data_IF_794496285970
#
_entry.id   IF_794496285970
#
_cell.length_a   1.000
_cell.length_b   1.000
_cell.length_c   1.000
_cell.angle_alpha   90.00
_cell.angle_beta   90.00
_cell.angle_gamma   90.00
#
_symmetry.space_group_name_H-M   'P 1'
#
loop_
_entity.id
_entity.type
_entity.pdbx_description
1 polymer ?
#
# COMPACT_ATOMS: atom_id res chain seq x y z
N UNK A 1 -2.68 -16.21 20.26
CA UNK A 1 -3.20 -16.02 19.20
C UNK A 1 -4.30 -14.99 19.10
N UNK A 2 -4.61 -14.06 18.13
CA UNK A 2 -5.80 -13.50 17.98
C UNK A 2 -6.62 -14.54 17.47
N UNK A 3 -8.12 -14.08 17.87
CA UNK A 3 -9.08 -15.22 16.94
C UNK A 3 -9.57 -13.77 15.39
N UNK A 4 -9.31 -14.12 14.33
CA UNK A 4 -9.10 -12.98 13.09
C UNK A 4 -10.95 -13.02 12.96
N UNK A 5 -11.87 -14.04 13.45
CA UNK A 5 -12.73 -14.06 12.90
C UNK A 5 -13.24 -15.38 11.28
N UNK A 6 -14.21 -15.20 10.79
CA UNK A 6 -14.88 -15.79 9.52
C UNK A 6 -14.22 -16.07 8.50
N UNK A 7 -13.55 -14.35 8.57
CA UNK A 7 -13.18 -13.91 6.72
C UNK A 7 -11.78 -14.46 6.58
N UNK A 8 -11.09 -15.27 7.41
CA UNK A 8 -10.07 -16.10 6.82
C UNK A 8 -9.74 -16.80 5.70
N UNK A 9 -8.55 -16.92 5.18
CA UNK A 9 -9.08 -18.45 4.13
C UNK A 9 -7.41 -19.20 4.73
N UNK A 10 -6.86 -20.23 4.39
CA UNK A 10 -5.75 -20.69 4.76
C UNK A 10 -4.75 -20.55 3.49
N UNK A 11 -3.56 -20.16 4.01
CA UNK A 11 -2.72 -19.15 3.29
C UNK A 11 -1.13 -20.01 3.25
N UNK A 12 -0.60 -21.12 3.11
CA UNK A 12 0.00 -21.82 3.25
C UNK A 12 -0.03 -22.50 5.31
N UNK A 13 0.95 -21.88 5.52
CA UNK A 13 1.14 -22.35 7.06
C UNK A 13 0.38 -21.07 8.21
N UNK A 14 -0.53 -20.31 7.52
CA UNK A 14 -0.80 -18.78 7.98
C UNK A 14 -2.53 -18.84 7.55
N UNK A 15 -3.58 -18.06 8.43
CA UNK A 15 -4.22 -17.95 8.22
C UNK A 15 -4.39 -16.03 7.34
N UNK A 16 -5.32 -15.79 6.45
CA UNK A 16 -4.96 -14.72 5.71
C UNK A 16 -6.59 -13.82 5.44
N UNK A 17 -6.44 -12.87 5.75
CA UNK A 17 -7.58 -12.00 5.46
C UNK A 17 -6.94 -11.22 4.09
N UNK A 18 -7.94 -11.61 3.07
CA UNK A 18 -7.91 -10.77 1.50
C UNK A 18 -8.69 -9.86 1.18
N UNK A 19 -7.72 -8.30 1.39
CA UNK A 19 -8.53 -7.34 1.10
C UNK A 19 -8.31 -6.71 -0.26
N UNK A 20 -7.32 -7.16 -0.84
CA UNK A 20 -7.24 -7.13 -2.27
C UNK A 20 -8.02 -7.74 -3.37
N UNK A 21 -7.38 -7.87 -4.48
CA UNK A 21 -8.12 -8.92 -5.85
C UNK A 21 -6.85 -9.84 -5.62
N UNK A 22 -7.34 -11.00 -6.09
CA UNK A 22 -6.00 -12.02 -6.35
C UNK A 22 -5.41 -11.78 -8.05
N UNK A 23 -4.46 -12.00 -8.08
CA UNK A 23 -3.53 -12.14 -9.39
C UNK A 23 -4.04 -12.15 -10.66
N UNK A 24 -4.82 -13.71 -10.49
CA UNK A 24 -4.99 -14.08 -11.97
C UNK A 24 -6.38 -13.15 -12.32
N UNK A 25 -7.25 -12.71 -11.44
CA UNK A 25 -8.11 -11.42 -11.80
C UNK A 25 -7.69 -10.63 -12.36
N UNK A 26 -6.71 -9.74 -11.75
CA UNK A 26 -6.01 -8.72 -11.89
C UNK A 26 -5.33 -8.84 -13.42
N UNK A 27 -4.86 -10.05 -14.12
CA UNK A 27 -4.43 -10.24 -14.79
C UNK A 27 -5.10 -10.07 -16.25
N UNK A 28 -6.32 -10.40 -15.47
CA UNK A 28 -7.01 -11.02 -16.76
C UNK A 28 -8.04 -9.76 -17.04
N UNK A 29 -8.45 -8.80 -16.12
CA UNK A 29 -8.80 -7.90 -16.79
C UNK A 29 -7.65 -6.61 -17.33
N UNK A 30 -6.55 -6.82 -17.05
CA UNK A 30 -5.64 -5.82 -17.52
C UNK A 30 -5.55 -6.39 -18.86
N UNK A 31 -5.64 -7.32 -19.19
CA UNK A 31 -5.22 -7.79 -20.84
C UNK A 31 -6.58 -8.02 -21.78
N UNK A 32 -7.72 -7.84 -20.38
CA UNK A 32 -9.01 -7.16 -21.75
C UNK A 32 -9.16 -5.83 -22.44
N UNK A 33 -8.18 -5.10 -20.80
CA UNK A 33 -8.41 -3.23 -20.90
C UNK A 33 -7.62 -2.99 -22.31
N UNK A 34 -6.32 -3.60 -21.86
CA UNK A 34 -5.62 -3.91 -23.11
C UNK A 34 -5.47 -3.83 -24.29
N UNK A 35 -6.41 -4.82 -24.80
CA UNK A 35 -6.66 -5.35 -25.59
C UNK A 35 -7.91 -3.84 -26.45
N UNK A 36 -8.69 -3.65 -26.02
CA UNK A 36 -10.36 -3.04 -25.67
C UNK A 36 -9.83 -1.58 -26.17
N UNK A 37 -8.75 -0.59 -25.79
CA UNK A 37 -8.04 0.13 -25.78
C UNK A 37 -6.63 0.24 -26.39
N UNK A 38 -6.44 -0.56 -26.82
CA UNK A 38 -5.43 -1.03 -27.95
C UNK A 38 -4.05 -0.29 -27.76
N UNK A 39 -3.84 -0.18 -25.74
CA UNK A 39 -2.91 0.73 -25.47
C UNK A 39 -1.10 -0.05 -25.27
N UNK A 40 -0.20 0.64 -25.35
CA UNK A 40 0.97 -0.28 -25.41
C UNK A 40 1.58 0.09 -23.92
N UNK A 41 1.11 -1.30 -23.19
CA UNK A 41 1.89 -1.24 -21.80
C UNK A 41 2.57 -2.86 -21.91
N UNK A 42 3.86 -2.75 -20.63
CA UNK A 42 3.90 -4.11 -20.69
C UNK A 42 4.18 -4.29 -19.22
N UNK A 43 3.60 -5.82 -18.62
CA UNK A 43 3.73 -5.96 -17.28
C UNK A 43 4.95 -7.02 -17.01
N UNK A 44 5.07 -6.80 -15.42
CA UNK A 44 6.45 -8.36 -15.12
C UNK A 44 5.76 -9.30 -15.57
N UNK A 45 4.41 -9.92 -15.46
CA UNK A 45 3.98 -11.30 -16.67
C UNK A 45 4.34 -11.16 -17.57
N UNK A 46 4.56 -9.98 -18.65
CA UNK A 46 5.01 -10.48 -19.60
C UNK A 46 6.82 -10.25 -20.01
N UNK A 47 7.07 -10.03 -18.93
CA UNK A 47 8.47 -9.67 -18.61
C UNK A 47 9.45 -11.09 -18.46
N UNK A 48 10.63 -11.49 -18.80
CA UNK A 48 11.73 -12.32 -18.23
C UNK A 48 12.15 -11.71 -16.75
N UNK A 49 12.87 -12.64 -16.12
CA UNK A 49 13.60 -12.07 -14.47
C UNK A 49 14.63 -11.30 -15.43
N UNK A 50 15.08 -11.45 -16.63
CA UNK A 50 16.47 -10.97 -16.91
C UNK A 50 16.19 -9.53 -17.60
N UNK A 51 14.78 -9.46 -17.80
CA UNK A 51 14.14 -7.80 -18.73
C UNK A 51 13.87 -7.00 -17.59
N UNK A 52 12.76 -7.84 -16.15
CA UNK A 52 12.87 -7.43 -15.08
C UNK A 52 13.44 -6.75 -13.89
N UNK A 53 14.98 -7.13 -14.53
CA UNK A 53 16.16 -6.53 -13.28
C UNK A 53 16.61 -5.50 -14.40
N UNK A 54 17.19 -6.08 -15.39
CA UNK A 54 16.98 -4.42 -16.28
C UNK A 54 16.63 -3.53 -16.44
N UNK A 55 14.80 -3.36 -16.39
CA UNK A 55 13.99 -2.64 -16.22
C UNK A 55 13.79 -1.83 -14.84
N UNK A 56 14.46 -2.70 -13.80
CA UNK A 56 14.33 -2.17 -12.13
C UNK A 56 15.97 -1.64 -11.83
N UNK A 57 16.88 -2.13 -12.13
CA UNK A 57 18.23 -2.67 -11.77
C UNK A 57 18.37 -3.57 -10.46
N UNK A 58 17.60 -4.50 -10.23
CA UNK A 58 17.43 -5.10 -9.38
C UNK A 58 18.54 -6.75 -9.68
N UNK A 59 19.19 -6.69 -8.82
CA UNK A 59 19.96 -8.65 -9.69
C UNK A 59 18.71 -9.28 -9.91
N UNK A 60 19.18 -10.64 -10.32
CA UNK A 60 18.32 -11.84 -11.25
C UNK A 60 17.64 -12.26 -10.18
N UNK A 61 18.31 -12.85 -9.16
CA UNK A 61 17.46 -13.05 -8.11
C UNK A 61 16.68 -12.20 -7.17
N UNK A 62 16.81 -11.00 -6.94
CA UNK A 62 15.17 -10.19 -6.75
C UNK A 62 14.38 -9.82 -7.75
N UNK A 63 14.91 -10.10 -9.35
CA UNK A 63 14.04 -9.82 -10.15
C UNK A 63 12.98 -11.06 -10.31
N UNK A 64 13.51 -12.13 -9.73
CA UNK A 64 12.95 -13.41 -10.10
C UNK A 64 12.06 -13.34 -8.80
N UNK A 65 11.80 -12.88 -7.46
CA UNK A 65 10.76 -12.53 -6.68
C UNK A 65 9.98 -11.36 -7.18
N UNK A 66 10.48 -10.48 -7.78
CA UNK A 66 9.93 -9.70 -7.89
C UNK A 66 8.72 -9.75 -8.81
N UNK A 67 8.85 -10.60 -9.98
CA UNK A 67 7.92 -11.17 -10.81
C UNK A 67 6.69 -12.58 -9.66
N UNK A 68 7.16 -12.54 -9.02
CA UNK A 68 6.12 -13.68 -7.89
C UNK A 68 4.95 -12.89 -7.02
N UNK A 69 4.21 -12.45 -7.88
CA UNK A 69 3.30 -11.42 -7.50
C UNK A 69 1.81 -11.74 -7.46
N UNK A 70 1.27 -11.55 -6.21
CA UNK A 70 -0.08 -12.42 -5.58
C UNK A 70 -1.27 -11.43 -5.93
N UNK A 71 -1.15 -9.77 -5.82
CA UNK A 71 -2.30 -9.07 -5.40
C UNK A 71 -1.79 -7.73 -6.07
N UNK A 72 -1.33 -7.80 -6.94
CA UNK A 72 -0.87 -6.63 -7.90
C UNK A 72 0.06 -6.71 -8.69
N UNK A 73 -0.22 -6.21 -10.24
CA UNK A 73 0.62 -6.54 -11.46
C UNK A 73 1.61 -5.04 -11.56
N UNK A 74 2.62 -5.04 -11.66
CA UNK A 74 3.54 -3.51 -11.77
C UNK A 74 3.71 -3.42 -13.37
N UNK A 75 3.72 -2.32 -14.37
CA UNK A 75 3.65 -2.50 -15.32
C UNK A 75 4.49 -1.30 -15.69
N UNK A 76 5.02 -0.85 -17.21
CA UNK A 76 5.59 -0.24 -18.04
C UNK A 76 4.76 0.61 -19.19
N UNK A 77 4.88 1.79 -18.98
CA UNK A 77 3.07 2.09 -19.91
C UNK A 77 3.94 3.26 -20.94
N UNK A 78 4.15 2.87 -22.38
CA UNK A 78 4.43 3.34 -23.24
C UNK A 78 3.58 4.34 -24.11
N UNK A 79 2.55 5.43 -23.64
CA UNK A 79 1.40 5.66 -24.31
C UNK A 79 1.43 7.17 -23.27
N UNK A 80 0.33 8.00 -24.41
CA UNK A 80 0.29 9.35 -24.10
C UNK A 80 -0.30 9.41 -22.54
N UNK A 81 -0.57 10.72 -22.16
CA UNK A 81 -1.26 10.76 -20.54
C UNK A 81 -2.52 10.26 -20.53
N UNK A 82 -3.15 10.64 -21.78
CA UNK A 82 -4.38 10.60 -22.48
C UNK A 82 -4.91 8.79 -22.34
N UNK A 83 -4.26 8.65 -22.88
CA UNK A 83 -4.49 6.98 -23.02
C UNK A 83 -4.25 6.03 -21.56
N UNK A 84 -3.23 6.70 -20.71
CA UNK A 84 -3.12 6.57 -19.17
C UNK A 84 -4.30 6.49 -18.56
N UNK A 85 -4.92 7.67 -19.01
CA UNK A 85 -6.30 8.14 -17.76
C UNK A 85 -7.39 6.88 -18.07
N UNK A 86 -7.38 7.16 -20.02
CA UNK A 86 -8.19 5.64 -20.18
C UNK A 86 -8.12 4.75 -19.82
N UNK A 87 -7.05 3.95 -19.76
CA UNK A 87 -6.24 2.88 -19.01
C UNK A 87 -7.12 2.95 -17.54
N UNK A 88 -6.91 4.12 -16.62
CA UNK A 88 -7.02 3.76 -15.47
C UNK A 88 -8.39 3.53 -15.10
N UNK A 89 -9.38 4.62 -15.84
CA UNK A 89 -10.93 4.46 -15.82
C UNK A 89 -11.63 3.46 -16.50
N UNK A 90 -10.69 2.40 -17.03
CA UNK A 90 -11.18 1.41 -17.34
C UNK A 90 -10.76 -0.02 -16.53
N UNK A 91 -9.76 0.54 -15.88
CA UNK A 91 -9.80 -0.66 -14.78
C UNK A 91 -10.46 -0.64 -13.87
N UNK A 92 -11.09 0.62 -13.41
CA UNK A 92 -11.45 1.37 -11.82
C UNK A 92 -13.19 0.86 -12.38
N UNK A 93 -13.76 0.89 -13.56
CA UNK A 93 -14.98 0.22 -14.32
C UNK A 93 -14.63 -1.29 -13.64
N UNK A 94 -13.45 -1.87 -14.25
CA UNK A 94 -13.76 -3.27 -13.56
C UNK A 94 -12.92 -3.72 -12.30
N UNK A 95 -13.62 -2.54 -11.41
CA UNK A 95 -12.77 -3.20 -10.07
C UNK A 95 -11.71 -3.08 -9.44
N UNK A 96 -10.52 -2.78 -10.30
CA UNK A 96 -9.48 -2.86 -10.04
C UNK A 96 -8.91 -1.03 -9.48
N UNK A 97 -7.90 -1.19 -9.13
CA UNK A 97 -6.95 -0.07 -9.14
C UNK A 97 -5.63 0.84 -9.68
N UNK A 98 -5.65 1.37 -10.02
CA UNK A 98 -3.93 1.88 -10.38
C UNK A 98 -3.36 2.95 -9.49
N UNK A 99 -2.17 2.87 -9.06
CA UNK A 99 -1.63 3.44 -8.25
C UNK A 99 0.22 3.97 -9.21
N UNK A 100 0.67 5.30 -9.32
CA UNK A 100 1.93 5.41 -9.43
C UNK A 100 2.95 5.33 -8.53
N UNK A 101 3.40 4.28 -8.65
CA UNK A 101 4.92 4.29 -8.00
C UNK A 101 6.34 4.04 -8.72
N UNK A 102 7.38 5.28 -8.52
CA UNK A 102 8.31 5.63 -9.51
C UNK A 102 8.42 5.56 -10.54
N UNK A 103 8.97 3.97 -10.48
CA UNK A 103 9.10 4.16 -12.45
C UNK A 103 8.26 3.74 -12.57
N UNK A 104 7.08 2.52 -12.04
CA UNK A 104 6.69 1.43 -12.59
C UNK A 104 4.69 2.38 -12.35
N UNK A 105 3.74 1.72 -12.81
CA UNK A 105 2.51 1.72 -12.27
C UNK A 105 2.01 0.22 -12.20
N UNK A 106 1.22 0.26 -10.99
CA UNK A 106 0.80 -1.03 -10.04
C UNK A 106 -0.56 -0.64 -10.58
N UNK A 107 -1.06 -1.81 -10.68
CA UNK A 107 -2.75 -2.34 -10.90
C UNK A 107 -3.03 -3.65 -9.57
N UNK A 108 -4.11 -2.96 -8.80
CA UNK A 108 -4.03 -3.78 -7.73
C UNK A 108 -5.59 -3.97 -7.37
N UNK A 109 -5.95 -5.17 -6.83
CA UNK A 109 -7.52 -4.63 -6.20
C UNK A 109 -7.96 -3.21 -5.58
N UNK A 110 -9.19 -2.83 -5.56
CA UNK A 110 -9.71 -1.57 -4.43
C UNK A 110 -9.26 -2.13 -2.82
N UNK A 111 -8.55 -1.85 -2.68
CA UNK A 111 -7.77 -2.12 -1.15
C UNK A 111 -6.35 -0.75 -1.18
N UNK A 112 -6.65 -0.27 0.43
CA UNK A 112 -5.56 0.54 0.96
C UNK A 112 -4.95 0.34 1.98
N UNK A 113 -4.27 0.99 2.70
CA UNK A 113 -3.68 0.64 3.79
C UNK A 113 -4.26 0.97 5.15
N UNK A 114 -5.36 1.81 4.72
CA UNK A 114 -6.17 2.22 5.78
C UNK A 114 -7.34 1.46 6.13
N UNK A 115 -7.71 0.55 5.15
CA UNK A 115 -8.74 -0.29 4.74
C UNK A 115 -7.88 -1.27 6.13
N UNK A 116 -6.70 -1.99 5.56
CA UNK A 116 -5.82 -3.07 6.18
C UNK A 116 -5.75 -2.47 8.09
N UNK A 117 -5.82 -1.26 7.99
CA UNK A 117 -5.57 -0.80 9.69
C UNK A 117 -6.68 -1.02 10.25
N UNK A 118 -7.64 -0.62 9.47
CA UNK A 118 -9.42 -0.60 9.92
C UNK A 118 -9.52 -2.28 10.43
N UNK A 119 -9.18 -3.28 9.90
CA UNK A 119 -9.41 -4.57 9.71
C UNK A 119 -8.62 -5.22 10.92
N UNK A 120 -7.18 -4.52 10.79
CA UNK A 120 -6.44 -4.74 12.67
C UNK A 120 -7.05 -4.68 13.62
N UNK A 121 -7.53 -3.48 13.45
CA UNK A 121 -7.94 -2.53 14.71
C UNK A 121 -9.30 -3.78 15.70
N UNK A 122 -10.41 -4.00 14.45
CA UNK A 122 -11.62 -4.90 14.63
C UNK A 122 -11.47 -5.81 15.16
N UNK A 123 -10.00 -6.91 14.51
CA UNK A 123 -9.38 -7.82 15.37
C UNK A 123 -9.01 -7.94 16.82
N UNK A 124 -8.36 -6.72 17.03
CA UNK A 124 -7.73 -6.45 18.20
C UNK A 124 -8.75 -5.99 19.09
N UNK A 125 -9.80 -5.22 18.81
CA UNK A 125 -11.01 -4.99 19.27
C UNK A 125 -11.53 -6.23 19.96
N UNK A 126 -12.20 -6.78 18.76
CA UNK A 126 -12.98 -7.91 19.67
C UNK A 126 -12.05 -8.91 20.25
N UNK A 127 -10.59 -9.17 20.08
CA UNK A 127 -9.98 -10.29 21.23
C UNK A 127 -9.60 -9.73 22.31
N UNK A 128 -9.71 -7.83 22.85
CA UNK A 128 -9.32 -7.65 23.52
C UNK A 128 -10.59 -6.39 24.61
N UNK A 129 -11.68 -6.75 24.24
CA UNK A 129 -12.35 -5.81 24.86
C UNK A 129 -12.27 -4.83 26.32
N UNK A 130 -12.80 -3.57 25.72
CA UNK A 130 -12.32 -2.46 26.75
C UNK A 130 -11.27 -1.94 26.93
N UNK A 131 -9.96 -2.40 26.74
CA UNK A 131 -9.03 -1.96 26.14
C UNK A 131 -8.64 -0.92 25.36
N UNK A 132 -8.91 0.78 25.79
CA UNK A 132 -8.40 1.77 25.37
C UNK A 132 -6.93 1.55 24.61
N UNK A 133 -7.15 2.09 23.22
CA UNK A 133 -6.16 1.60 22.14
C UNK A 133 -5.61 3.05 21.66
N UNK A 134 -4.47 3.65 21.13
CA UNK A 134 -4.01 4.97 20.36
C UNK A 134 -3.78 4.34 19.36
N UNK A 135 -4.08 4.34 18.08
CA UNK A 135 -3.51 4.14 16.84
C UNK A 135 -2.86 4.81 16.51
N UNK A 136 -1.31 5.11 15.98
CA UNK A 136 -0.18 5.19 15.51
C UNK A 136 0.46 5.05 14.21
N UNK A 137 -0.09 6.00 13.06
CA UNK A 137 0.37 5.21 11.54
C UNK A 137 1.78 6.52 11.26
N UNK A 138 2.73 6.06 10.89
CA UNK A 138 3.76 6.35 10.31
C UNK A 138 3.89 6.51 8.94
N UNK A 139 4.17 7.87 8.08
CA UNK A 139 4.10 7.62 6.73
C UNK A 139 4.99 8.35 6.02
N UNK A 140 5.73 8.15 4.69
CA UNK A 140 5.96 9.40 3.67
C UNK A 140 5.67 10.05 2.41
N UNK A 141 4.82 8.97 2.30
CA UNK A 141 4.07 9.01 0.40
C UNK A 141 2.57 9.18 0.69
N UNK A 142 1.91 9.36 -0.83
CA UNK A 142 0.58 9.56 -0.74
C UNK A 142 -0.35 7.99 -0.68
N UNK A 143 0.53 6.91 -0.64
CA UNK A 143 -0.03 5.71 -0.80
C UNK A 143 -0.42 5.62 0.91
N UNK A 144 0.31 6.44 1.63
CA UNK A 144 0.35 6.07 3.35
C UNK A 144 -0.80 7.09 3.75
N UNK A 145 -1.42 8.18 3.16
CA UNK A 145 -2.51 8.96 3.36
C UNK A 145 -3.61 8.18 4.13
N UNK A 146 -3.92 7.42 2.98
CA UNK A 146 -5.26 6.60 4.02
C UNK A 146 -4.58 6.18 5.54
N UNK A 147 -3.89 5.16 5.83
CA UNK A 147 -3.61 4.78 6.56
C UNK A 147 -3.55 5.32 7.42
N UNK A 148 -2.45 7.24 7.49
CA UNK A 148 -2.56 8.17 8.28
C UNK A 148 -3.64 8.80 8.64
N UNK A 149 -4.44 8.70 8.06
CA UNK A 149 -6.27 9.64 8.22
C UNK A 149 -7.05 8.22 8.71
N UNK A 150 -6.97 7.22 9.40
CA UNK A 150 -7.26 5.89 10.44
C UNK A 150 -6.65 6.12 11.52
N UNK A 151 -5.58 6.69 12.26
CA UNK A 151 -4.74 6.83 12.98
C UNK A 151 -5.34 7.60 13.91
N UNK A 152 -5.16 7.80 15.19
CA UNK A 152 -5.18 8.68 16.59
C UNK A 152 -3.99 9.50 16.31
N UNK A 153 -2.42 9.14 15.53
CA UNK A 153 -1.69 9.82 15.92
C UNK A 153 -0.89 9.72 14.64
N UNK A 154 -1.14 10.85 13.33
CA UNK A 154 -0.40 10.56 12.14
C UNK A 154 1.02 10.94 12.66
N UNK A 155 2.13 10.40 12.04
CA UNK A 155 3.39 10.35 12.08
C UNK A 155 4.01 10.55 10.30
N UNK A 156 4.50 11.87 10.08
CA UNK A 156 5.05 12.12 8.51
C UNK A 156 6.38 12.37 8.83
N UNK A 157 6.93 11.21 7.97
CA UNK A 157 8.15 11.19 8.05
C UNK A 157 8.61 11.98 7.61
N UNK A 158 10.25 12.72 7.42
CA UNK A 158 10.61 13.19 6.50
C UNK A 158 11.46 12.65 5.46
N UNK A 159 11.13 12.65 4.19
CA UNK A 159 11.74 12.11 3.00
C UNK A 159 13.36 12.93 3.05
N UNK A 160 14.20 11.87 2.10
CA UNK A 160 15.51 11.99 1.54
C UNK A 160 15.72 13.30 1.02
N UNK A 161 15.10 14.30 0.59
CA UNK A 161 14.85 15.45 0.08
C UNK A 161 14.67 16.52 0.63
N UNK A 162 14.64 16.42 1.90
CA UNK A 162 14.28 17.20 3.03
C UNK A 162 12.62 17.71 3.38
N UNK A 163 11.72 17.41 2.47
CA UNK A 163 10.26 17.75 2.07
C UNK A 163 9.29 16.92 2.94
N UNK A 164 8.28 17.25 3.65
CA UNK A 164 7.22 16.51 4.21
C UNK A 164 6.33 16.23 2.80
N UNK A 165 5.46 15.04 3.31
CA UNK A 165 3.97 14.87 2.73
C UNK A 165 3.23 15.66 3.04
N UNK A 166 2.82 16.55 1.97
CA UNK A 166 1.52 17.17 2.30
C UNK A 166 0.29 16.63 2.29
N UNK A 167 -0.48 16.54 3.88
CA UNK A 167 -1.24 15.86 4.76
C UNK A 167 -2.28 16.68 5.70
N UNK A 168 -3.54 16.83 5.02
CA UNK A 168 -4.71 17.23 6.08
C UNK A 168 -5.13 16.54 6.69
N UNK A 169 -4.97 16.66 8.46
CA UNK A 169 -5.42 15.56 9.42
C UNK A 169 -6.80 15.71 9.28
N UNK A 170 -7.67 14.21 9.80
CA UNK A 170 -8.63 14.20 10.30
C UNK A 170 -8.85 15.21 11.64
N UNK A 171 -10.20 15.84 11.72
CA UNK A 171 -10.20 16.46 13.42
C UNK A 171 -9.87 15.75 13.98
N UNK A 172 -9.29 16.53 15.47
CA UNK A 172 -8.84 16.13 16.66
C UNK A 172 -7.34 15.41 16.35
N UNK A 173 -6.82 14.91 15.16
CA UNK A 173 -5.98 13.85 15.13
C UNK A 173 -4.45 14.49 15.66
N UNK A 174 -3.63 13.82 16.29
CA UNK A 174 -2.18 14.52 16.56
C UNK A 174 -1.55 14.31 15.14
N UNK A 175 -0.75 15.61 14.52
CA UNK A 175 0.43 14.92 13.86
C UNK A 175 1.52 15.45 14.57
N UNK A 176 2.46 14.44 14.13
CA UNK A 176 4.06 14.49 14.46
C UNK A 176 4.63 14.64 13.02
N UNK A 177 5.56 15.70 13.23
CA UNK A 177 6.98 15.74 11.81
C UNK A 177 8.08 15.78 12.65
N UNK A 178 9.08 14.60 13.35
CA UNK A 178 9.93 14.69 13.71
C UNK A 178 11.10 14.79 12.19
N UNK A 179 12.14 15.38 13.41
CA UNK A 179 13.41 16.28 12.82
C UNK A 179 14.49 15.04 11.41
N UNK A 180 14.43 14.09 11.65
CA UNK A 180 15.06 12.96 11.32
C UNK A 180 14.67 12.34 10.00
N UNK A 181 15.04 11.88 9.27
CA UNK A 181 14.82 11.87 7.87
C UNK A 181 14.96 10.20 7.93
N UNK A 182 13.44 9.49 6.81
CA UNK A 182 13.62 8.30 7.23
C UNK A 182 13.50 7.60 8.23
N UNK A 183 14.18 6.86 8.17
CA UNK A 183 14.68 5.48 9.70
C UNK A 183 14.47 6.66 11.02
N UNK A 184 15.60 7.79 10.57
CA UNK A 184 16.04 8.24 12.24
C UNK A 184 14.71 8.79 12.54
N UNK A 185 14.14 9.58 11.38
CA UNK A 185 12.81 10.35 12.22
C UNK A 185 11.95 9.05 12.75
N UNK A 186 11.75 8.43 12.19
CA UNK A 186 10.80 7.18 12.24
C UNK A 186 11.35 6.79 14.05
N UNK A 187 12.24 6.41 14.12
CA UNK A 187 12.75 5.84 15.81
C UNK A 187 12.52 6.90 16.99
N UNK A 188 12.93 8.73 16.26
CA UNK A 188 12.48 9.66 17.18
C UNK A 188 11.67 9.74 17.27
N UNK A 189 10.56 9.55 16.83
CA UNK A 189 9.22 9.66 16.68
C UNK A 189 8.71 8.29 17.57
N UNK A 190 8.95 7.17 17.04
CA UNK A 190 7.90 5.97 18.07
C UNK A 190 8.75 5.64 19.65
N UNK A 191 9.96 6.50 19.71
CA UNK A 191 10.91 6.77 21.21
C UNK A 191 10.16 7.71 22.11
N UNK A 192 9.75 8.65 21.21
CA UNK A 192 9.13 9.78 21.95
C UNK A 192 8.02 9.51 22.28
N UNK A 193 6.62 8.93 21.47
CA UNK A 193 5.24 8.07 21.78
C UNK A 193 5.53 7.30 23.06
N UNK A 194 6.51 6.27 22.63
CA UNK A 194 6.73 5.25 23.96
C UNK A 194 7.04 6.07 25.72
N UNK A 195 7.73 6.97 25.42
CA UNK A 195 8.06 7.47 26.68
C UNK A 195 6.91 8.51 27.46
N UNK A 196 5.84 9.02 26.45
CA UNK A 196 4.96 9.66 26.80
C UNK A 196 3.98 8.91 27.79
N UNK A 197 3.63 9.20 28.93
CA UNK A 197 2.40 8.30 29.26
C UNK A 197 1.19 8.58 28.86
N UNK A 198 0.38 7.61 29.08
CA UNK A 198 -0.83 7.63 28.44
C UNK A 198 -1.40 8.75 29.05
N UNK A 199 -2.56 9.53 28.25
CA UNK A 199 -3.06 10.72 28.87
C UNK A 199 -4.86 10.20 29.13
N UNK A 200 -4.44 9.85 30.13
CA UNK A 200 -6.06 9.43 31.28
C UNK A 200 -7.11 10.35 30.40
N UNK A 201 -8.39 9.68 30.07
CA UNK A 201 -9.16 10.14 29.65
C UNK A 201 -10.12 10.93 31.14
#
# INVERSE_FOLDING_TARGET
>A
DLDPGNDTKPYGNYEAIILGEYYARILEVLHQVRRELGVKLRGFSDMSAAEVAQATGLDITSAVRARQREFSEPFDFAGELSELKNLISALEDNGLTCISGGRFHHVLGRCDKGQAIKKVVEIYEKNHPGIVRRIVALGDSENDIPLLQAADVAVIIKRHDGSFLEYEPSPHQEVIKPAGIGPVGWNEAVLDLLRRKPRSR
#
